data_IF_885913779200
#
_entry.id   IF_885913779200
#
_cell.length_a   1.000
_cell.length_b   1.000
_cell.length_c   1.000
_cell.angle_alpha   90.00
_cell.angle_beta   90.00
_cell.angle_gamma   90.00
#
_symmetry.space_group_name_H-M   'P 1'
#
loop_
_entity.id
_entity.type
_entity.pdbx_description
1 polymer ?
#
# COMPACT_ATOMS: atom_id res chain seq x y z
N UNK A 1 3.46 14.26 -1.24
CA UNK A 1 4.09 13.70 -1.88
C UNK A 1 5.28 12.63 -1.65
N UNK A 2 5.11 11.97 -2.20
CA UNK A 2 5.98 10.56 -2.56
C UNK A 2 7.62 11.03 -2.57
N UNK A 3 8.45 10.17 -1.74
CA UNK A 3 10.02 10.37 -2.18
C UNK A 3 10.14 9.42 -2.78
N UNK A 4 10.67 9.17 -3.85
CA UNK A 4 11.33 8.52 -5.01
C UNK A 4 11.98 7.09 -4.48
N UNK A 5 13.09 7.64 -3.86
CA UNK A 5 13.68 6.40 -3.10
C UNK A 5 13.41 5.71 -1.86
N UNK A 6 11.87 6.07 -1.65
CA UNK A 6 11.34 4.97 -0.86
C UNK A 6 9.87 4.08 -1.33
N UNK A 7 10.18 4.37 -2.51
CA UNK A 7 9.24 3.37 -3.69
C UNK A 7 10.19 2.78 -4.39
N UNK A 8 9.87 1.25 -3.99
CA UNK A 8 10.77 0.02 -5.03
C UNK A 8 9.59 -0.80 -5.27
N UNK A 9 9.51 -0.41 -7.09
CA UNK A 9 8.16 -1.52 -7.88
C UNK A 9 9.11 -2.57 -8.51
N UNK A 10 8.97 -3.59 -8.62
CA UNK A 10 9.24 -4.87 -9.22
C UNK A 10 9.41 -4.79 -11.16
N UNK A 11 9.41 -5.98 -11.26
CA UNK A 11 8.95 -6.30 -12.77
C UNK A 11 7.54 -6.91 -13.10
N UNK A 12 6.98 -6.53 -14.06
CA UNK A 12 5.92 -6.70 -14.71
C UNK A 12 4.39 -6.46 -13.91
N UNK A 13 4.64 -5.08 -12.79
CA UNK A 13 3.70 -4.66 -11.87
C UNK A 13 2.95 -3.95 -12.56
N UNK A 14 1.37 -3.76 -12.63
CA UNK A 14 0.71 -3.11 -13.50
C UNK A 14 -0.12 -1.79 -12.63
N UNK A 15 0.80 -0.88 -12.40
CA UNK A 15 -0.17 0.32 -11.00
C UNK A 15 -1.31 1.50 -12.00
N UNK A 16 -2.58 1.07 -12.27
CA UNK A 16 -3.16 1.66 -12.17
C UNK A 16 -3.88 3.40 -12.80
N UNK A 17 -4.99 3.36 -13.44
CA UNK A 17 -5.24 5.14 -13.05
C UNK A 17 -5.70 5.35 -11.13
N UNK A 18 -5.04 6.98 -11.30
CA UNK A 18 -5.44 7.24 -9.67
C UNK A 18 -4.90 6.58 -8.41
N UNK A 19 -4.04 5.36 -8.47
CA UNK A 19 -3.56 4.96 -7.36
C UNK A 19 -2.51 5.96 -6.91
N UNK A 20 -2.60 5.78 -5.38
CA UNK A 20 -1.84 6.82 -4.65
C UNK A 20 -1.03 5.82 -3.56
N UNK A 21 0.71 6.51 -3.83
CA UNK A 21 1.24 5.76 -2.93
C UNK A 21 1.83 6.72 -2.31
N UNK A 22 1.68 5.88 -1.05
CA UNK A 22 1.97 7.04 -0.09
C UNK A 22 3.01 6.66 0.85
N UNK A 23 4.29 7.62 0.99
CA UNK A 23 5.69 7.22 1.90
C UNK A 23 5.47 7.77 3.30
N UNK A 24 4.35 8.69 3.17
CA UNK A 24 4.53 10.06 4.90
C UNK A 24 3.61 9.96 5.18
N UNK A 25 3.07 10.27 6.53
CA UNK A 25 2.40 10.48 7.41
C UNK A 25 2.55 10.87 8.64
N UNK A 26 1.25 11.59 9.22
CA UNK A 26 1.71 12.30 10.68
C UNK A 26 2.00 11.39 11.71
N UNK A 27 3.01 11.37 12.46
CA UNK A 27 3.13 10.42 13.96
C UNK A 27 2.41 10.15 14.80
N UNK A 28 1.30 10.36 14.58
CA UNK A 28 0.15 10.27 15.67
C UNK A 28 0.41 9.88 17.31
N UNK A 29 1.58 9.36 17.53
CA UNK A 29 2.04 8.93 18.54
C UNK A 29 2.39 10.30 19.38
N UNK A 30 2.59 11.34 18.80
CA UNK A 30 2.75 13.15 19.51
C UNK A 30 1.65 13.46 19.31
N UNK A 31 0.57 13.02 19.05
CA UNK A 31 -0.86 13.79 19.46
C UNK A 31 -1.32 14.08 20.84
N UNK A 32 -1.46 15.50 21.08
CA UNK A 32 -2.14 15.70 22.44
C UNK A 32 -3.49 16.28 21.66
N UNK A 33 -4.55 16.03 22.99
CA UNK A 33 -5.43 16.29 22.77
C UNK A 33 -5.60 17.68 22.76
N UNK A 34 -6.43 18.49 22.46
CA UNK A 34 -6.73 19.93 21.92
C UNK A 34 -5.33 20.57 20.93
N UNK A 35 -4.46 19.70 20.60
CA UNK A 35 -3.57 20.62 19.70
C UNK A 35 -3.98 20.01 17.84
N UNK A 36 -3.57 21.15 17.07
CA UNK A 36 -3.61 20.57 16.05
C UNK A 36 -2.74 19.18 15.21
N UNK A 37 -3.00 18.30 14.24
CA UNK A 37 -2.69 17.26 13.78
C UNK A 37 -1.35 17.43 13.40
N UNK A 38 -1.31 18.86 12.73
CA UNK A 38 -0.14 18.91 12.10
C UNK A 38 1.25 19.14 12.45
N UNK A 39 1.16 18.99 13.55
CA UNK A 39 2.12 19.73 14.71
C UNK A 39 2.81 17.92 15.09
N UNK A 40 2.36 17.50 14.63
CA UNK A 40 2.50 16.01 14.84
C UNK A 40 4.11 16.01 13.66
N UNK A 41 5.29 15.29 13.98
CA UNK A 41 6.44 15.33 12.97
C UNK A 41 5.62 14.28 11.89
N UNK A 42 6.32 14.33 10.77
CA UNK A 42 6.15 13.38 9.54
C UNK A 42 6.86 12.28 9.77
N UNK A 43 6.36 10.63 9.64
CA UNK A 43 6.77 9.79 9.72
C UNK A 43 6.61 9.12 7.75
N UNK A 44 7.96 8.88 7.98
CA UNK A 44 8.02 7.75 6.39
C UNK A 44 8.34 7.29 6.50
N UNK A 45 8.03 6.03 5.33
CA UNK A 45 8.35 4.59 5.63
C UNK A 45 8.13 4.08 3.79
N UNK A 46 9.00 3.29 3.58
CA UNK A 46 9.26 2.67 2.63
C UNK A 46 7.98 2.01 2.17
N UNK A 47 7.58 1.79 0.35
CA UNK A 47 6.49 1.35 -0.02
C UNK A 47 7.19 -0.09 -1.05
N UNK A 48 7.03 -1.17 -0.98
CA UNK A 48 7.63 -2.21 -1.69
C UNK A 48 6.86 -2.99 -2.48
N UNK A 49 6.39 -2.78 -3.85
CA UNK A 49 5.18 -3.64 -4.62
C UNK A 49 6.55 -4.52 -5.39
N UNK A 50 6.39 -5.74 -5.05
CA UNK A 50 6.99 -7.20 -5.70
C UNK A 50 6.73 -7.10 -7.08
N UNK A 51 7.24 -8.31 -8.08
CA UNK A 51 7.03 -8.53 -9.21
C UNK A 51 5.85 -8.92 -9.56
N UNK A 52 5.01 -8.74 -10.61
CA UNK A 52 3.83 -9.05 -11.09
C UNK A 52 2.75 -8.87 -10.35
N UNK A 53 2.77 -7.64 -9.21
CA UNK A 53 2.20 -7.48 -8.79
C UNK A 53 0.64 -6.44 -9.84
N UNK A 54 -0.50 -6.42 -9.79
CA UNK A 54 -1.29 -5.35 -10.02
C UNK A 54 -2.18 -4.54 -9.43
N UNK A 55 -2.40 -3.27 -9.29
CA UNK A 55 -2.97 -2.29 -8.62
C UNK A 55 -4.24 -1.85 -9.02
N UNK A 56 -5.25 -2.03 -8.19
CA UNK A 56 -6.50 -2.00 -9.43
C UNK A 56 -6.71 -0.01 -9.22
N UNK A 57 -7.91 0.33 -9.78
CA UNK A 57 -8.17 2.04 -9.86
C UNK A 57 -7.94 2.48 -9.00
N UNK A 58 -7.53 3.54 -8.34
CA UNK A 58 -8.15 4.77 -7.00
C UNK A 58 -7.78 4.30 -5.97
N UNK A 59 -6.79 3.06 -5.81
CA UNK A 59 -6.34 2.60 -4.33
C UNK A 59 -5.35 3.24 -3.78
N UNK A 60 -5.48 3.05 -2.94
CA UNK A 60 -4.11 3.35 -2.04
C UNK A 60 -3.29 2.80 -0.92
N UNK A 61 -2.02 2.80 -0.88
CA UNK A 61 -1.40 2.28 -0.66
C UNK A 61 -0.62 2.77 0.70
N UNK A 62 -0.67 2.60 1.63
CA UNK A 62 -0.40 3.07 2.93
C UNK A 62 1.31 2.79 3.23
N UNK A 63 1.95 3.97 4.23
CA UNK A 63 3.28 3.93 4.06
C UNK A 63 3.96 2.74 5.04
N UNK A 64 4.88 2.40 4.42
CA UNK A 64 5.46 0.66 5.07
C UNK A 64 4.78 -0.08 4.45
N UNK A 65 4.17 -0.18 3.17
CA UNK A 65 3.37 -1.74 2.82
C UNK A 65 4.44 -2.21 2.07
N UNK A 66 4.54 -3.89 2.10
CA UNK A 66 5.06 -4.17 1.25
C UNK A 66 4.07 -5.55 0.42
N UNK A 67 3.38 -5.07 -0.87
CA UNK A 67 2.66 -6.12 -1.35
C UNK A 67 3.54 -7.06 -2.34
N UNK A 68 3.20 -8.51 -1.80
CA UNK A 68 3.96 -9.65 -2.01
C UNK A 68 3.66 -10.32 -3.30
N UNK A 69 4.56 -10.89 -4.23
CA UNK A 69 4.68 -10.87 -5.82
C UNK A 69 3.53 -11.90 -5.89
N UNK A 70 2.90 -11.08 -7.14
CA UNK A 70 1.80 -11.75 -7.77
C UNK A 70 0.26 -11.41 -7.29
N UNK A 71 0.54 -10.62 -6.28
CA UNK A 71 -1.13 -9.98 -5.70
C UNK A 71 -1.77 -9.22 -6.40
N UNK A 72 -2.76 -9.06 -6.69
CA UNK A 72 -3.56 -8.25 -6.51
C UNK A 72 -4.37 -7.67 -5.90
N UNK A 73 -4.47 -6.07 -5.89
CA UNK A 73 -5.30 -5.32 -5.10
C UNK A 73 -6.45 -5.03 -5.94
N UNK A 74 -7.66 -5.28 -5.42
CA UNK A 74 -8.92 -4.48 -6.03
C UNK A 74 -9.01 -3.22 -5.86
N UNK A 75 -10.37 -2.82 -6.78
CA UNK A 75 -10.07 -1.67 -7.09
C UNK A 75 -10.88 -0.62 -6.03
N UNK A 76 -9.89 0.52 -5.78
CA UNK A 76 -11.01 1.15 -4.27
C UNK A 76 -10.50 0.79 -3.45
N UNK A 77 -9.88 0.01 -2.87
CA UNK A 77 -8.89 -0.58 -2.12
C UNK A 77 -7.77 0.27 -0.80
N UNK A 78 -7.98 0.19 0.56
CA UNK A 78 -7.01 0.81 1.68
C UNK A 78 -5.94 -0.03 1.88
N UNK A 79 -4.63 0.00 1.46
CA UNK A 79 -3.58 -1.17 1.57
C UNK A 79 -2.76 -0.36 2.88
N UNK A 80 -3.49 -1.02 4.09
CA UNK A 80 -3.03 -0.54 5.23
C UNK A 80 -1.84 -1.41 6.17
N UNK A 81 -1.83 -2.63 5.60
CA UNK A 81 -1.06 -3.96 6.05
C UNK A 81 -0.21 -4.78 4.94
N UNK A 82 0.62 -5.30 5.21
CA UNK A 82 1.60 -5.85 3.96
C UNK A 82 0.35 -7.21 3.57
N UNK A 83 0.76 -7.50 2.01
CA UNK A 83 -0.18 -8.23 1.42
C UNK A 83 0.99 -9.61 1.18
N UNK A 84 -0.03 -10.63 1.65
CA UNK A 84 1.08 -11.64 0.99
C UNK A 84 0.77 -11.66 -0.37
N UNK A 85 2.08 -12.77 -0.96
CA UNK A 85 2.26 -12.99 -2.62
C UNK A 85 0.91 -14.16 -2.56
N UNK A 86 0.37 -14.09 -4.00
CA UNK A 86 -0.17 -14.88 -4.69
C UNK A 86 -1.89 -14.96 -4.39
N UNK A 87 -2.14 -13.21 -4.00
CA UNK A 87 -3.50 -13.48 -3.56
C UNK A 87 -4.25 -11.88 -4.12
N UNK A 88 -5.70 -12.29 -3.63
CA UNK A 88 -5.98 -11.08 -3.67
C UNK A 88 -6.77 -10.56 -2.56
N UNK A 89 -6.65 -9.13 -2.90
CA UNK A 89 -7.28 -8.36 -1.82
C UNK A 89 -7.86 -7.17 -2.08
N UNK A 90 -8.57 -6.84 -0.83
CA UNK A 90 -9.80 -5.75 -1.75
C UNK A 90 -10.89 -5.20 0.01
N UNK A 91 -10.84 -4.06 -0.54
CA UNK A 91 -11.38 -3.47 0.44
C UNK A 91 -10.42 -2.15 1.46
N UNK A 92 -11.94 -1.81 2.38
CA UNK A 92 -11.44 -0.58 3.46
C UNK A 92 -11.59 -1.19 4.37
N UNK A 93 -10.48 -1.41 5.20
CA UNK A 93 -9.37 -1.64 4.72
C UNK A 93 -9.02 -3.12 4.10
N UNK A 94 -8.06 -3.23 3.22
CA UNK A 94 -7.91 -4.54 2.50
C UNK A 94 -7.64 -5.65 3.02
N UNK A 95 -8.41 -6.58 2.49
CA UNK A 95 -8.47 -8.11 3.34
C UNK A 95 -8.57 -8.72 2.01
N UNK A 96 -7.31 -9.92 2.35
CA UNK A 96 -7.03 -11.09 1.41
C UNK A 96 -8.27 -11.83 1.47
N UNK A 97 -9.35 -11.73 -0.04
CA UNK A 97 -10.03 -12.72 -0.34
C UNK A 97 -10.02 -13.59 -0.98
N UNK A 98 -9.27 -13.88 -1.37
CA UNK A 98 -8.82 -15.54 -2.18
C UNK A 98 -6.96 -15.91 -2.28
N UNK A 99 -6.58 -16.69 -2.34
CA UNK A 99 -5.40 -17.05 -2.68
C UNK A 99 -5.21 -17.91 -4.36
N UNK A 100 -3.84 -17.52 -4.42
CA UNK A 100 -4.06 -18.39 -6.14
C UNK A 100 -3.34 -19.43 -5.37
N UNK A 101 -3.15 -20.77 -6.19
CA UNK A 101 -2.48 -22.04 -5.69
C UNK A 101 -1.65 -22.40 -7.34
N UNK A 102 -0.81 -23.01 -7.25
CA UNK A 102 -0.18 -23.34 -8.40
C UNK A 102 -1.07 -24.38 -9.13
N UNK A 103 -0.87 -24.27 -10.69
CA UNK A 103 -1.69 -25.38 -11.41
C UNK A 103 -1.04 -26.36 -11.80
N UNK A 104 -0.48 -27.49 -11.44
CA UNK A 104 0.35 -28.29 -11.91
C UNK A 104 -0.02 -29.59 -12.88
#
# INVERSE_FOLDING_TARGET
MSAPELITIGKNVWVTRGVMLLCHQRDLSFYEIGKPVMDCPLKFAPINIKDGVHVGIGSIIMPGVTIGEGAVIGAGSVVTRDIPPYCVAVGVPAKVIKTFENKE
#
